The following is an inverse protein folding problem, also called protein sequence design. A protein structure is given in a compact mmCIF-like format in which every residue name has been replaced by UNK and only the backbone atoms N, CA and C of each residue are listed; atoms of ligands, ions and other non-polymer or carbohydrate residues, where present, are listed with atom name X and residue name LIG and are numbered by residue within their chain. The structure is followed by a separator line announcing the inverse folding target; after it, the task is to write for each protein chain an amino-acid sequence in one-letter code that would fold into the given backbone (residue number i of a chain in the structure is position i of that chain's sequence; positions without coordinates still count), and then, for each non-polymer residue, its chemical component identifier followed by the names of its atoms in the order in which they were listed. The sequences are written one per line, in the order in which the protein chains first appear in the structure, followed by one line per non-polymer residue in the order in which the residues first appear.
data_IF_983313708030
#
_entry.id   IF_983313708030
#
_cell.length_a   1.000
_cell.length_b   1.000
_cell.length_c   1.000
_cell.angle_alpha   90.00
_cell.angle_beta   90.00
_cell.angle_gamma   90.00
#
_symmetry.space_group_name_H-M   'P 1'
#
loop_
_entity.id
_entity.type
_entity.pdbx_description
1 polymer ?
#
# COMPACT_ATOMS: atom_id res chain seq x y z
N UNK A 1 7.38 8.13 -16.52
CA UNK A 1 6.47 7.64 -15.61
C UNK A 1 4.49 7.53 -16.41
N UNK A 2 4.28 8.68 -16.82
CA UNK A 2 2.79 8.60 -17.22
C UNK A 2 2.41 7.40 -18.40
N UNK A 3 2.93 6.72 -19.05
CA UNK A 3 2.81 6.26 -19.88
C UNK A 3 2.87 4.37 -19.56
N UNK A 4 3.65 4.40 -18.06
CA UNK A 4 4.06 2.72 -17.83
C UNK A 4 2.71 2.96 -16.83
N UNK A 5 1.76 4.05 -16.17
CA UNK A 5 1.04 4.10 -15.34
C UNK A 5 -0.10 4.07 -16.19
N UNK A 6 -0.32 4.28 -16.82
CA UNK A 6 -1.38 4.48 -18.41
C UNK A 6 -1.79 2.59 -18.88
N UNK A 7 0.09 2.03 -18.33
CA UNK A 7 -0.36 0.61 -19.66
C UNK A 7 -0.26 -0.83 -18.37
N UNK A 8 -1.23 -1.66 -18.00
CA UNK A 8 -1.11 -2.98 -17.00
C UNK A 8 -0.24 -3.71 -17.02
N UNK A 9 -0.21 -3.96 -18.65
CA UNK A 9 0.96 -4.45 -19.17
C UNK A 9 2.25 -4.02 -18.64
N UNK A 10 2.72 -3.33 -18.74
CA UNK A 10 4.19 -2.36 -18.11
C UNK A 10 4.25 -2.68 -16.58
N UNK A 11 3.08 -2.02 -15.87
CA UNK A 11 2.78 -1.93 -14.25
C UNK A 11 3.56 -3.72 -13.82
N UNK A 12 2.66 -4.54 -14.72
CA UNK A 12 3.11 -5.92 -14.31
C UNK A 12 4.84 -6.27 -14.66
N UNK A 13 4.81 -6.39 -15.98
CA UNK A 13 6.45 -6.42 -16.05
C UNK A 13 7.18 -5.65 -15.20
N UNK A 14 6.78 -4.09 -14.73
CA UNK A 14 7.80 -2.93 -13.53
C UNK A 14 7.54 -4.04 -12.16
N UNK A 15 6.73 -3.97 -11.63
CA UNK A 15 6.37 -4.72 -10.78
C UNK A 15 7.01 -6.19 -10.29
N UNK A 16 7.32 -7.39 -11.61
CA UNK A 16 7.82 -8.36 -11.51
C UNK A 16 9.78 -8.02 -11.46
N UNK A 17 10.50 -6.55 -11.33
CA UNK A 17 11.55 -6.07 -11.32
C UNK A 17 11.97 -5.75 -9.86
N UNK A 18 12.58 -6.21 -9.29
CA UNK A 18 12.94 -5.44 -8.25
C UNK A 18 13.60 -4.40 -8.37
N UNK A 19 14.33 -4.15 -9.62
CA UNK A 19 15.40 -2.85 -9.68
C UNK A 19 14.32 -1.89 -10.05
N UNK A 20 13.19 -2.42 -10.62
CA UNK A 20 12.38 -0.94 -11.46
C UNK A 20 11.18 -0.88 -10.05
N UNK A 21 11.01 -1.75 -9.47
CA UNK A 21 10.54 -1.66 -7.76
C UNK A 21 11.09 -0.61 -7.04
N UNK A 22 12.73 -0.98 -6.74
CA UNK A 22 13.26 -0.03 -6.16
C UNK A 22 13.48 1.59 -6.80
N UNK A 23 13.57 1.78 -8.14
CA UNK A 23 13.45 3.09 -8.71
C UNK A 23 12.32 3.38 -8.31
N UNK A 24 10.68 3.49 -8.36
CA UNK A 24 9.89 3.55 -8.58
C UNK A 24 9.61 4.12 -7.10
N UNK A 25 9.94 3.54 -6.07
CA UNK A 25 10.15 3.56 -4.91
C UNK A 25 10.62 4.91 -4.44
N UNK A 26 11.73 5.18 -5.14
CA UNK A 26 13.04 6.17 -4.71
C UNK A 26 12.16 7.60 -5.08
N UNK A 27 11.30 7.59 -6.34
CA UNK A 27 10.42 8.59 -6.93
C UNK A 27 9.18 9.16 -6.45
N UNK A 28 8.93 9.88 -6.23
CA UNK A 28 7.77 11.00 -5.67
C UNK A 28 7.07 11.19 -6.86
N UNK A 29 7.44 11.69 -8.54
CA UNK A 29 6.74 11.59 -9.41
C UNK A 29 6.27 10.29 -10.00
N UNK A 30 7.11 9.22 -9.94
CA UNK A 30 6.27 7.90 -10.24
C UNK A 30 5.30 7.33 -9.41
N UNK A 31 5.51 7.77 -8.01
CA UNK A 31 4.31 7.41 -7.55
C UNK A 31 3.28 8.18 -7.07
N UNK A 32 3.34 9.55 -7.52
CA UNK A 32 2.49 10.29 -8.14
C UNK A 32 1.58 9.79 -9.16
N UNK A 33 2.07 9.70 -10.64
CA UNK A 33 2.16 9.02 -11.56
C UNK A 33 1.25 7.74 -11.19
N UNK A 34 1.30 6.56 -10.73
CA UNK A 34 0.68 5.49 -10.29
C UNK A 34 -0.55 5.68 -9.68
N UNK A 35 -0.50 6.83 -8.24
CA UNK A 35 -2.03 6.82 -7.66
C UNK A 35 -3.09 7.64 -8.37
N UNK A 36 -2.55 8.27 -9.60
CA UNK A 36 -3.05 9.08 -10.53
C UNK A 36 -3.42 8.02 -11.46
N UNK A 37 -2.79 6.59 -11.71
CA UNK A 37 -3.20 5.60 -12.79
C UNK A 37 -4.57 5.27 -13.30
N UNK A 38 -4.59 5.17 -14.83
CA UNK A 38 -6.40 4.65 -14.49
C UNK A 38 -6.35 3.26 -14.16
N UNK A 39 -5.90 2.63 -13.63
CA UNK A 39 -6.45 1.39 -12.75
C UNK A 39 -6.16 1.13 -11.41
N UNK A 40 -5.90 2.35 -11.03
CA UNK A 40 -5.65 2.72 -9.93
C UNK A 40 -7.39 2.37 -9.22
N UNK A 41 -7.25 1.49 -7.92
CA UNK A 41 -8.39 1.21 -7.33
C UNK A 41 -8.04 2.10 -5.97
N UNK A 42 -9.02 2.40 -5.01
CA UNK A 42 -9.18 3.21 -3.73
C UNK A 42 -10.02 2.23 -2.87
N UNK A 43 -9.72 2.05 -1.72
CA UNK A 43 -10.67 1.51 -1.00
C UNK A 43 -10.96 2.81 0.53
N UNK A 44 -11.78 3.32 1.26
CA UNK A 44 -11.88 3.79 1.97
C UNK A 44 -12.65 3.77 3.01
N UNK A 45 -12.48 3.73 4.45
CA UNK A 45 -12.76 3.52 5.32
C UNK A 45 -12.98 4.65 6.86
N UNK A 46 -14.18 4.93 6.97
CA UNK A 46 -14.43 5.76 8.45
C UNK A 46 -13.79 5.11 9.78
N UNK A 47 -13.46 6.19 10.85
CA UNK A 47 -12.79 5.39 12.10
C UNK A 47 -13.58 4.71 12.51
N UNK A 48 -13.23 3.81 12.84
CA UNK A 48 -13.06 2.36 13.83
C UNK A 48 -13.70 1.19 12.96
N UNK A 49 -13.90 1.29 11.39
CA UNK A 49 -14.76 0.66 10.48
C UNK A 49 -14.50 -0.68 10.51
N UNK A 50 -13.10 -0.87 10.37
CA UNK A 50 -12.63 -2.15 10.08
C UNK A 50 -11.85 -2.34 11.42
N UNK A 51 -11.88 -2.07 12.50
CA UNK A 51 -10.99 -2.12 13.58
C UNK A 51 -11.20 -4.05 14.12
N UNK A 52 -12.11 -4.34 14.22
CA UNK A 52 -11.99 -5.83 14.91
C UNK A 52 -11.83 -7.02 13.40
N UNK A 53 -11.38 -6.40 12.82
CA UNK A 53 -11.27 -7.44 11.55
C UNK A 53 -9.55 -7.43 10.94
N UNK A 54 -9.11 -8.52 10.32
CA UNK A 54 -8.52 -8.08 9.34
C UNK A 54 -9.33 -8.50 8.32
N UNK A 55 -9.30 -7.08 7.22
CA UNK A 55 -10.22 -7.20 5.75
C UNK A 55 -9.78 -7.65 4.70
N UNK A 56 -10.02 -8.36 3.57
CA UNK A 56 -9.28 -8.46 2.35
C UNK A 56 -9.69 -7.15 1.43
N UNK A 57 -8.86 -6.40 0.93
CA UNK A 57 -8.58 -5.35 0.11
C UNK A 57 -8.69 -5.57 -1.47
N UNK A 58 -7.78 -6.68 -1.85
CA UNK A 58 -7.88 -7.45 -2.73
C UNK A 58 -7.59 -8.49 -2.86
N UNK A 59 -8.20 -9.70 -3.47
CA UNK A 59 -7.96 -11.11 -3.77
C UNK A 59 -6.90 -10.90 -5.16
N UNK A 60 -5.84 -11.85 -5.06
CA UNK A 60 -4.74 -11.75 -6.33
C UNK A 60 -3.92 -10.56 -6.87
N UNK A 61 -3.00 -10.88 -7.76
CA UNK A 61 -2.24 -10.52 -7.60
C UNK A 61 -2.83 -8.50 -7.51
N UNK A 62 -1.88 -7.55 -6.69
CA UNK A 62 -2.12 -6.15 -7.07
C UNK A 62 -0.38 -5.50 -6.61
N UNK A 63 -0.09 -4.01 -6.99
CA UNK A 63 0.85 -3.28 -6.84
C UNK A 63 -0.02 -2.75 -5.80
N UNK A 64 0.18 -2.87 -4.53
CA UNK A 64 0.18 -1.68 -3.13
C UNK A 64 0.69 -0.44 -3.42
N UNK A 65 -0.23 0.67 -3.67
CA UNK A 65 1.26 2.21 -4.13
C UNK A 65 0.83 2.96 -2.80
N UNK A 66 -0.27 3.27 -2.06
CA UNK A 66 -0.40 3.98 -0.93
C UNK A 66 -1.06 3.66 0.10
N UNK A 67 -0.90 3.98 1.24
CA UNK A 67 -2.17 4.08 2.66
C UNK A 67 -1.73 5.53 3.36
N UNK A 68 -3.06 5.76 3.51
CA UNK A 68 -3.22 7.14 3.69
C UNK A 68 -3.72 7.10 5.37
N UNK A 69 -3.57 7.26 6.49
CA UNK A 69 -4.35 7.35 7.64
C UNK A 69 -4.00 8.88 7.95
N UNK A 70 -5.26 9.50 9.03
CA UNK A 70 -5.09 10.30 9.65
C UNK A 70 -5.14 10.34 11.23
N UNK A 71 -5.15 9.02 11.96
CA UNK A 71 -5.10 9.33 13.38
C UNK A 71 -3.81 8.64 14.21
N UNK A 72 -3.84 8.85 15.62
CA UNK A 72 -2.31 8.37 16.01
C UNK A 72 -2.14 6.92 16.47
N UNK A 73 -3.24 6.00 16.22
CA UNK A 73 -3.36 4.23 16.23
C UNK A 73 -1.80 3.98 16.07
N UNK A 74 -0.94 3.02 17.24
CA UNK A 74 0.34 2.85 16.75
C UNK A 74 0.15 1.83 15.22
N UNK A 75 1.19 1.90 15.31
CA UNK A 75 1.62 0.62 13.99
C UNK A 75 2.67 -0.20 14.57
N UNK A 76 2.25 -1.68 13.91
CA UNK A 76 2.58 -2.76 14.28
C UNK A 76 1.64 -4.18 14.29
N UNK A 77 2.44 -5.26 14.50
CA UNK A 77 1.72 -6.38 14.03
C UNK A 77 0.96 -7.52 15.44
N UNK A 78 0.27 -8.45 15.01
CA UNK A 78 0.67 -9.39 16.29
C UNK A 78 -0.28 -8.38 17.67
N UNK A 79 -0.72 -7.30 17.91
CA UNK A 79 -1.53 -6.66 19.05
C UNK A 79 -2.70 -5.90 18.79
N UNK A 80 -3.80 -6.46 19.22
CA UNK A 80 -5.09 -5.95 18.66
C UNK A 80 -5.44 -4.32 18.75
N UNK A 81 -4.47 -3.99 19.36
CA UNK A 81 -4.57 -2.70 19.43
C UNK A 81 -3.39 -1.67 18.36
N UNK A 82 -2.91 -2.45 17.15
CA UNK A 82 -2.14 -1.57 16.40
C UNK A 82 -3.02 -1.71 14.94
N UNK A 83 -2.16 -1.00 13.61
CA UNK A 83 -2.56 -0.85 12.33
C UNK A 83 -1.85 -1.75 11.83
N UNK A 84 -2.07 -2.13 10.70
CA UNK A 84 -1.31 -3.14 10.10
C UNK A 84 -1.56 -3.82 8.45
N UNK A 85 -1.06 -3.80 7.58
CA UNK A 85 -0.87 -4.11 6.16
C UNK A 85 -0.18 -5.86 6.34
N UNK A 86 -1.32 -6.86 5.36
CA UNK A 86 -0.83 -8.21 5.07
C UNK A 86 -0.80 -8.13 3.80
N UNK A 87 0.35 -8.38 2.94
CA UNK A 87 1.46 -9.03 1.90
C UNK A 87 1.08 -10.67 1.60
N UNK A 88 0.64 -11.47 1.06
CA UNK A 88 0.47 -12.34 0.67
C UNK A 88 0.39 -13.64 1.96
N UNK A 89 -0.28 -13.45 3.04
CA UNK A 89 -1.02 -13.52 4.31
C UNK A 89 0.57 -13.70 5.54
N UNK A 90 1.69 -13.16 4.85
CA UNK A 90 2.82 -12.10 4.99
C UNK A 90 2.61 -11.00 5.87
N UNK A 91 2.97 -11.01 7.32
CA UNK A 91 3.58 -9.84 8.13
C UNK A 91 4.09 -8.77 7.99
N UNK A 92 5.05 -7.84 7.60
CA UNK A 92 5.62 -7.33 7.60
C UNK A 92 5.90 -6.59 8.83
N UNK A 93 6.92 -6.83 9.36
CA UNK A 93 7.56 -5.92 10.90
C UNK A 93 7.50 -5.02 11.05
N UNK A 94 6.97 -4.30 11.54
CA UNK A 94 6.51 -2.76 11.92
C UNK A 94 6.20 -2.47 13.69
N UNK A 95 7.07 -3.16 14.41
CA UNK A 95 6.82 -2.83 16.23
C UNK A 95 6.86 -1.59 16.59
N UNK A 96 5.64 -0.96 16.66
CA UNK A 96 5.35 0.61 17.58
C UNK A 96 5.89 1.89 16.96
N UNK A 97 5.82 1.72 15.81
CA UNK A 97 5.90 3.09 15.02
C UNK A 97 4.90 3.92 15.32
N UNK A 98 5.04 5.58 15.60
CA UNK A 98 3.97 5.95 15.85
C UNK A 98 2.98 6.89 14.54
N UNK A 99 4.08 6.74 13.49
CA UNK A 99 3.46 7.16 11.74
C UNK A 99 3.12 6.14 10.74
N UNK A 100 2.34 6.45 10.41
CA UNK A 100 1.97 5.36 8.86
C UNK A 100 3.43 5.42 7.85
N UNK A 101 3.93 3.95 7.82
CA UNK A 101 5.08 3.59 7.49
C UNK A 101 5.44 3.47 5.63
N UNK A 102 4.00 3.68 4.84
CA UNK A 102 3.04 3.77 3.59
C UNK A 102 2.59 4.81 3.05
N UNK A 103 2.87 5.74 4.01
CA UNK A 103 2.47 7.11 3.28
C UNK A 103 3.68 7.74 2.40
N UNK A 104 2.86 7.18 0.72
CA UNK A 104 4.17 8.02 0.13
C UNK A 104 3.81 9.00 -0.47
N UNK A 105 3.42 10.28 0.23
CA UNK A 105 2.77 11.16 -0.40
C UNK A 105 3.98 12.62 -0.49
N UNK A 106 5.02 11.94 -0.08
CA UNK A 106 6.38 13.13 -0.27
C UNK A 106 7.33 12.29 0.54
N UNK A 107 8.95 12.39 -0.44
CA UNK A 107 9.85 11.86 0.03
C UNK A 107 10.84 12.19 1.61
N UNK A 108 9.67 13.35 1.98
CA UNK A 108 10.18 14.06 3.30
C UNK A 108 9.56 12.85 4.38
N UNK A 109 8.48 12.39 4.05
CA UNK A 109 8.10 11.35 5.05
C UNK A 109 9.08 10.74 5.62
N UNK A 110 9.50 10.37 7.07
CA UNK A 110 10.82 9.76 7.61
C UNK A 110 10.11 8.45 7.74
N UNK A 111 9.22 7.87 7.47
CA UNK A 111 9.46 6.23 7.40
C UNK A 111 8.34 5.64 5.94
N UNK A 112 9.09 5.40 5.01
CA UNK A 112 8.71 5.30 3.77
C UNK A 112 9.22 3.91 3.02
N UNK A 113 8.31 2.77 4.13
CA UNK A 113 8.49 1.46 3.53
C UNK A 113 7.99 1.01 1.99
N UNK A 114 8.91 0.76 1.16
CA UNK A 114 8.68 0.63 -0.08
C UNK A 114 7.34 -0.45 -0.74
N UNK A 115 6.69 0.06 -1.07
CA UNK A 115 5.46 -0.31 -1.89
C UNK A 115 5.88 -2.20 -2.62
N UNK A 116 4.95 -3.22 -2.48
CA UNK A 116 5.01 -3.88 -2.64
C UNK A 116 4.08 -4.47 -3.43
N UNK A 117 4.13 -5.75 -4.20
CA UNK A 117 3.40 -6.55 -5.00
C UNK A 117 2.74 -7.42 -3.69
N UNK A 118 1.60 -7.86 -4.25
CA UNK A 118 1.41 -9.03 -3.74
C UNK A 118 0.92 -10.42 -5.16
N UNK A 119 0.54 -11.42 -4.82
CA UNK A 119 0.33 -12.67 -5.07
C UNK A 119 -1.01 -13.22 -5.37
N UNK A 120 -1.52 -12.95 -4.19
CA UNK A 120 -2.25 -13.82 -3.71
C UNK A 120 -3.08 -13.08 -2.65
N UNK A 121 -3.19 -12.15 -1.98
CA UNK A 121 -3.53 -11.60 -1.66
C UNK A 121 -3.18 -9.51 -0.80
N UNK A 122 -3.92 -8.77 -1.07
CA UNK A 122 -3.56 -7.68 0.21
C UNK A 122 -4.55 -7.87 0.83
N UNK A 123 -4.02 -7.44 2.28
CA UNK A 123 -5.23 -7.29 3.60
C UNK A 123 -4.99 -6.13 4.45
N UNK A 124 -5.99 -5.34 5.04
CA UNK A 124 -5.13 -4.23 6.00
C UNK A 124 -6.52 -4.83 7.28
N UNK A 125 -5.76 -4.03 8.57
CA UNK A 125 -6.55 -4.08 9.87
C UNK A 125 -5.91 -2.32 10.18
N UNK A 126 -6.89 -1.41 10.26
CA UNK A 126 -6.92 -0.28 10.07
C UNK A 126 -8.40 0.77 11.52
N UNK A 127 -7.55 1.11 12.30
CA UNK A 127 -8.78 1.87 13.32
C UNK A 127 -8.55 3.57 12.85
N UNK A 128 -7.87 4.37 11.76
CA UNK A 128 -8.42 5.95 11.65
C UNK A 128 -8.80 5.83 10.19
N UNK A 129 -9.45 6.95 10.05
CA UNK A 129 -9.74 7.22 8.64
C UNK A 129 -8.85 6.96 7.48
N UNK A 130 -9.30 5.96 6.78
CA UNK A 130 -8.03 5.88 5.51
C UNK A 130 -8.62 5.87 4.33
N UNK A 131 -7.17 5.69 3.44
CA UNK A 131 -7.51 5.32 2.06
C UNK A 131 -6.11 4.28 2.10
N UNK A 132 -6.63 2.98 1.08
CA UNK A 132 -5.45 2.41 0.78
C UNK A 132 -6.11 2.45 -1.08
N UNK A 133 -4.34 2.57 -1.83
CA UNK A 133 -4.71 2.99 -3.15
C UNK A 133 -3.99 1.36 -3.27
N UNK A 134 -4.08 0.84 -4.80
CA UNK A 134 -3.75 0.02 -5.46
C UNK A 134 -3.91 -0.57 -6.79
N UNK A 135 -3.11 -1.12 -7.31
CA UNK A 135 -3.15 -1.46 -8.65
C UNK A 135 -3.47 -3.19 -9.15
N UNK A 136 -4.56 -3.46 -9.43
CA UNK A 136 -4.67 -4.86 -9.86
C UNK A 136 -3.84 -5.32 -11.08
N UNK A 137 -2.79 -5.94 -10.87
CA UNK A 137 -2.20 -6.79 -11.55
C UNK A 137 -2.38 -7.97 -12.70
N UNK A 138 -2.13 -7.95 -14.12
CA UNK A 138 -2.76 -9.12 -14.67
C UNK A 138 -2.38 -10.65 -14.01
N UNK A 139 -2.82 -11.27 -13.65
CA UNK A 139 -2.60 -12.80 -13.40
C UNK A 139 -1.73 -13.57 -14.52
#
# INVERSE_FOLDING_TARGET
MTAIAASLTALTACAASSIAMTAINASDVAMAALYAAPSIKKTTWAYGAIWSNVISVQAGPCLFVRLTTTGISPWGENTSGNEYVVFDGTNVNFAGRGANPYNHTSVASPMRVPMRKTLTNLQVRLHAPSEVAFIPLAS
#
